data_IF_685817979767
#
_entry.id   IF_685817979767
#
_cell.length_a   1.000
_cell.length_b   1.000
_cell.length_c   1.000
_cell.angle_alpha   90.00
_cell.angle_beta   90.00
_cell.angle_gamma   90.00
#
_symmetry.space_group_name_H-M   'P 1'
#
loop_
_entity.id
_entity.type
_entity.pdbx_description
1 polymer ?
#
# COMPACT_ATOMS: atom_id res chain seq x y z
N UNK A 1 -3.82 -22.81 -4.76
CA UNK A 1 -4.15 -21.10 -5.70
C UNK A 1 -2.53 -20.80 -6.44
N UNK A 2 -2.83 -20.71 -7.97
CA UNK A 2 -1.81 -20.28 -8.30
C UNK A 2 -2.23 -18.67 -9.16
N UNK A 3 -1.40 -17.31 -8.30
CA UNK A 3 -1.62 -15.96 -8.96
C UNK A 3 -1.91 -16.31 -10.41
N UNK A 4 -0.78 -16.30 -10.64
CA UNK A 4 -0.66 -16.42 -12.09
C UNK A 4 0.82 -16.86 -12.92
N UNK A 5 1.17 -16.09 -13.79
CA UNK A 5 2.63 -16.62 -14.53
C UNK A 5 3.08 -15.05 -13.60
N UNK A 6 4.32 -15.02 -12.92
CA UNK A 6 5.49 -13.93 -12.66
C UNK A 6 5.86 -13.07 -13.33
N UNK A 7 6.66 -13.44 -14.36
CA UNK A 7 6.93 -12.89 -15.08
C UNK A 7 6.21 -11.54 -15.71
N UNK A 8 5.29 -12.50 -16.45
CA UNK A 8 4.34 -11.30 -16.80
C UNK A 8 2.76 -10.45 -15.76
N UNK A 9 3.31 -10.93 -14.35
CA UNK A 9 2.56 -9.92 -13.46
C UNK A 9 3.47 -9.00 -13.12
N UNK A 10 5.27 -9.22 -12.67
CA UNK A 10 5.74 -8.30 -12.97
C UNK A 10 6.02 -7.29 -13.98
N UNK A 11 6.33 -7.69 -14.94
CA UNK A 11 6.22 -7.10 -16.34
C UNK A 11 4.89 -5.75 -16.36
N UNK A 12 3.99 -6.44 -16.43
CA UNK A 12 2.35 -5.59 -15.76
C UNK A 12 2.63 -4.36 -15.17
N UNK A 13 3.41 -4.49 -13.91
CA UNK A 13 3.54 -4.04 -12.09
C UNK A 13 4.47 -3.14 -13.21
N UNK A 14 5.77 -3.42 -13.75
CA UNK A 14 6.56 -2.72 -14.19
C UNK A 14 6.40 -1.62 -15.10
N UNK A 15 5.22 -2.01 -15.84
CA UNK A 15 4.57 -0.96 -17.03
C UNK A 15 3.78 0.10 -16.03
N UNK A 16 2.87 -0.04 -15.41
CA UNK A 16 2.17 0.74 -14.61
C UNK A 16 3.22 2.00 -13.68
N UNK A 17 4.32 1.16 -13.29
CA UNK A 17 4.66 2.37 -13.12
C UNK A 17 6.13 2.61 -13.84
N UNK A 18 6.09 2.70 -15.23
CA UNK A 18 7.30 3.04 -15.95
C UNK A 18 7.69 4.77 -15.96
N UNK A 19 6.70 5.11 -15.85
CA UNK A 19 6.65 7.01 -15.54
C UNK A 19 6.69 8.00 -14.72
N UNK A 20 7.10 6.73 -13.58
CA UNK A 20 6.54 7.08 -11.96
C UNK A 20 7.72 7.02 -11.51
N UNK A 21 8.61 8.79 -11.17
CA UNK A 21 9.87 7.99 -10.45
C UNK A 21 10.04 9.07 -9.30
N UNK A 22 9.41 8.95 -8.56
CA UNK A 22 9.13 9.77 -6.90
C UNK A 22 10.44 9.99 -6.73
N UNK A 23 10.39 11.09 -5.57
CA UNK A 23 11.45 11.52 -4.66
C UNK A 23 11.48 10.16 -3.44
N UNK A 24 12.92 9.34 -3.16
CA UNK A 24 12.66 8.55 -2.46
C UNK A 24 12.40 8.87 -0.60
N UNK A 25 11.80 8.68 -0.39
CA UNK A 25 11.00 8.63 1.44
C UNK A 25 11.55 7.71 2.12
N UNK A 26 12.00 8.43 3.21
CA UNK A 26 11.64 6.94 4.13
C UNK A 26 10.56 6.56 4.93
N UNK A 27 10.15 5.20 4.49
CA UNK A 27 9.05 4.80 5.04
C UNK A 27 8.90 3.80 5.79
N UNK A 28 8.00 3.70 6.68
CA UNK A 28 7.45 2.75 7.37
C UNK A 28 7.44 1.48 6.85
N UNK A 29 6.87 1.41 6.24
CA UNK A 29 6.44 -0.01 5.15
C UNK A 29 6.05 -0.57 5.45
N UNK A 30 5.34 -0.93 6.65
CA UNK A 30 3.99 -1.69 7.45
C UNK A 30 2.87 -0.63 8.39
N UNK A 31 2.35 0.48 7.22
CA UNK A 31 1.87 1.30 7.90
C UNK A 31 -0.07 0.95 7.91
N UNK A 32 -0.14 0.65 8.89
CA UNK A 32 -1.79 0.01 9.06
C UNK A 32 -1.95 0.31 10.42
N UNK A 33 -3.75 0.03 10.96
CA UNK A 33 -4.17 0.09 11.99
C UNK A 33 -3.79 -0.08 13.38
N UNK A 34 -3.21 -1.37 13.29
CA UNK A 34 -2.45 -2.10 14.22
C UNK A 34 -1.22 -1.87 14.91
N UNK A 35 -0.22 -1.17 13.66
CA UNK A 35 1.15 -0.48 13.83
C UNK A 35 0.98 0.97 14.16
N UNK A 36 -0.37 1.71 14.79
CA UNK A 36 -0.91 2.65 15.05
C UNK A 36 -1.41 2.96 16.76
N UNK A 37 -1.06 3.83 17.35
CA UNK A 37 -1.95 4.07 18.37
C UNK A 37 -1.52 5.47 18.85
N UNK A 38 -2.57 6.32 19.47
CA UNK A 38 -2.69 7.32 19.83
C UNK A 38 -1.98 7.40 21.90
N UNK A 39 -1.43 8.02 21.94
CA UNK A 39 -0.86 8.36 23.15
C UNK A 39 -0.85 9.51 23.56
N UNK A 40 -0.71 9.85 24.99
CA UNK A 40 -0.49 11.41 25.25
C UNK A 40 0.41 12.34 24.92
N UNK A 41 0.89 12.64 24.50
CA UNK A 41 1.93 13.36 23.76
C UNK A 41 1.79 13.40 22.27
N UNK A 42 0.70 12.46 21.27
CA UNK A 42 0.52 11.88 19.76
C UNK A 42 0.93 10.86 19.94
N UNK A 43 0.99 10.65 18.20
CA UNK A 43 0.52 9.12 17.51
C UNK A 43 2.48 8.51 17.50
N UNK A 44 1.89 7.14 17.86
CA UNK A 44 2.89 6.22 18.16
C UNK A 44 2.89 5.23 17.06
N UNK A 45 4.31 5.00 15.77
CA UNK A 45 3.79 3.80 15.22
C UNK A 45 5.09 2.38 15.33
N UNK A 46 4.50 1.16 15.37
CA UNK A 46 5.32 0.35 15.37
C UNK A 46 6.29 -0.53 14.64
N UNK A 47 6.21 -1.68 14.59
CA UNK A 47 6.87 -2.83 13.73
C UNK A 47 6.88 -2.35 12.73
N UNK A 48 7.98 -1.54 12.10
CA UNK A 48 8.19 -1.30 10.76
C UNK A 48 9.39 -2.20 10.04
N UNK A 49 8.89 -1.95 8.61
CA UNK A 49 9.35 -2.52 7.60
C UNK A 49 10.65 -1.60 6.63
N UNK A 50 10.88 -0.70 7.50
CA UNK A 50 11.55 0.62 6.88
C UNK A 50 12.39 0.33 5.70
N UNK A 51 11.80 1.16 4.26
CA UNK A 51 13.13 1.03 3.38
C UNK A 51 12.81 2.53 2.81
N UNK A 52 13.71 3.17 1.92
CA UNK A 52 13.32 4.50 0.61
C UNK A 52 12.98 3.97 -0.32
N UNK A 53 11.53 4.71 -0.44
CA UNK A 53 11.15 4.37 -1.67
C UNK A 53 9.74 5.76 -1.68
N UNK A 54 8.93 4.90 -3.03
CA UNK A 54 7.74 5.85 -2.76
C UNK A 54 6.91 5.90 -1.53
N UNK A 55 6.39 7.39 -1.28
CA UNK A 55 5.76 7.42 -0.01
C UNK A 55 4.24 7.10 -0.07
N UNK A 56 3.80 7.58 -1.05
CA UNK A 56 2.87 6.87 -2.01
C UNK A 56 2.18 5.12 -0.62
N UNK A 57 3.04 4.65 -1.25
CA UNK A 57 2.59 3.21 -0.08
C UNK A 57 2.68 3.00 1.22
N UNK A 58 3.15 3.86 1.92
CA UNK A 58 2.42 4.25 3.31
C UNK A 58 1.04 4.65 3.25
N UNK A 59 0.48 4.72 2.48
CA UNK A 59 -0.76 5.96 2.64
C UNK A 59 -1.53 5.22 1.64
N UNK A 60 -1.16 3.87 0.77
CA UNK A 60 -1.92 3.29 -0.17
C UNK A 60 -2.91 2.41 0.56
N UNK A 61 -2.06 1.68 1.93
CA UNK A 61 -3.02 0.61 2.79
C UNK A 61 -4.32 1.48 3.66
N UNK A 62 -3.83 2.54 3.68
CA UNK A 62 -5.34 3.44 4.97
C UNK A 62 -6.24 3.18 4.32
N UNK A 63 -7.27 2.92 3.38
CA UNK A 63 -8.37 3.15 2.81
C UNK A 63 -8.82 1.33 3.05
N UNK A 64 -7.96 0.25 3.37
CA UNK A 64 -8.15 -1.08 3.84
C UNK A 64 -8.79 -1.03 4.79
N UNK A 65 -8.17 -0.14 5.97
CA UNK A 65 -8.47 -0.12 7.74
C UNK A 65 -9.15 1.05 7.69
N UNK A 66 -10.03 0.87 7.50
CA UNK A 66 -11.44 2.01 7.87
C UNK A 66 -11.83 2.62 9.64
N UNK A 67 -11.16 1.50 10.47
CA UNK A 67 -11.27 1.90 11.94
C UNK A 67 -10.09 3.08 11.86
N UNK A 68 -9.22 3.60 11.22
CA UNK A 68 -8.68 4.82 11.02
C UNK A 68 -9.07 6.23 10.93
N UNK A 69 -9.09 7.44 11.14
CA UNK A 69 -9.44 8.97 11.18
C UNK A 69 -9.59 9.15 9.76
N UNK A 70 -9.95 9.40 8.78
CA UNK A 70 -9.98 9.73 7.09
C UNK A 70 -9.00 11.09 7.27
N UNK A 71 -9.27 12.21 8.56
CA UNK A 71 -8.42 13.13 8.86
C UNK A 71 -6.71 13.17 8.34
N UNK A 72 -6.18 11.37 8.54
CA UNK A 72 -5.05 11.34 8.46
C UNK A 72 -4.50 11.96 6.89
N UNK A 73 -5.25 11.70 6.19
CA UNK A 73 -5.12 12.48 4.47
C UNK A 73 -5.30 13.35 4.71
N UNK A 74 -6.41 14.35 5.39
CA UNK A 74 -6.00 15.94 5.17
C UNK A 74 -4.75 16.21 5.70
N UNK A 75 -4.38 15.85 6.85
CA UNK A 75 -3.42 15.95 7.59
C UNK A 75 -2.22 16.26 6.83
N UNK A 76 -1.88 15.14 6.12
CA UNK A 76 -0.66 14.38 5.06
C UNK A 76 -1.01 15.53 3.97
N UNK A 77 -1.87 15.67 3.19
CA UNK A 77 -2.43 16.43 2.07
C UNK A 77 -1.81 17.72 2.36
N UNK A 78 -2.41 18.23 3.65
CA UNK A 78 -1.84 19.99 4.20
C UNK A 78 -0.40 20.41 4.22
N UNK A 79 0.49 18.92 4.18
CA UNK A 79 2.15 19.64 4.54
C UNK A 79 2.91 19.09 2.60
N UNK A 80 2.20 17.27 2.35
CA UNK A 80 2.67 16.88 1.37
C UNK A 80 2.00 16.36 0.33
N UNK A 81 0.83 17.54 -0.30
CA UNK A 81 0.11 16.99 -0.94
C UNK A 81 0.69 15.54 -2.39
N UNK A 82 -0.37 14.69 -2.19
CA UNK A 82 -0.51 13.73 -3.12
C UNK A 82 0.02 14.22 -4.72
N UNK A 83 0.12 13.74 -5.62
CA UNK A 83 -0.11 13.79 -7.44
C UNK A 83 -1.51 13.46 -7.66
N UNK A 84 -2.05 14.02 -8.48
CA UNK A 84 -3.51 13.71 -8.64
C UNK A 84 -3.86 12.57 -9.27
N UNK A 85 -2.83 11.67 -9.85
CA UNK A 85 -2.63 10.76 -10.13
C UNK A 85 -2.67 9.14 -9.21
N UNK A 86 -2.24 9.28 -8.06
CA UNK A 86 -1.53 8.87 -6.79
C UNK A 86 -3.27 7.38 -7.19
N UNK A 87 -4.38 7.69 -7.32
CA UNK A 87 -5.17 6.90 -6.93
C UNK A 87 -5.11 5.77 -8.56
N UNK A 88 -4.54 5.87 -8.97
CA UNK A 88 -3.80 5.22 -10.21
C UNK A 88 -2.69 4.15 -9.98
N UNK A 89 -2.12 4.99 -9.29
CA UNK A 89 -1.32 3.78 -8.26
C UNK A 89 -1.25 2.63 -7.26
N UNK A 90 -2.34 3.29 -6.35
CA UNK A 90 -3.03 2.64 -4.95
C UNK A 90 -3.01 1.45 -5.52
N UNK A 91 -3.75 0.97 -6.04
CA UNK A 91 -3.97 -0.58 -6.40
C UNK A 91 -2.67 -1.76 -6.68
N UNK A 92 -1.68 -1.00 -7.26
CA UNK A 92 -0.54 -1.70 -7.51
C UNK A 92 0.32 -1.79 -6.31
N UNK A 93 0.20 0.20 -5.40
CA UNK A 93 0.87 -0.43 -4.17
C UNK A 93 0.25 -1.36 -2.81
N UNK A 94 -1.15 -1.57 -3.12
CA UNK A 94 -1.92 -2.55 -1.70
C UNK A 94 -1.29 -4.01 -2.25
N UNK A 95 -1.08 -4.05 -3.91
CA UNK A 95 -1.08 -6.00 -4.31
C UNK A 95 -0.23 -6.30 -3.14
N UNK A 96 1.33 -5.52 -3.01
CA UNK A 96 1.95 -6.23 -2.20
C UNK A 96 1.91 -6.67 -0.98
N UNK A 97 1.38 -5.59 -0.28
CA UNK A 97 0.49 -5.86 1.87
C UNK A 97 -0.34 -7.03 1.15
N UNK A 98 -1.10 -6.91 0.15
CA UNK A 98 -2.35 -8.11 0.06
C UNK A 98 -1.59 -9.52 -0.06
N UNK A 99 -0.42 -9.70 -1.56
CA UNK A 99 -0.44 -10.77 -1.67
C UNK A 99 0.73 -11.57 -0.05
N UNK A 100 1.35 -10.53 0.57
CA UNK A 100 2.19 -10.59 2.02
C UNK A 100 1.37 -11.54 2.92
N UNK A 101 0.30 -10.54 3.65
CA UNK A 101 -0.65 -11.26 3.80
C UNK A 101 -1.73 -12.80 4.00
N UNK A 102 -1.40 -12.93 2.33
CA UNK A 102 -2.06 -14.41 1.54
C UNK A 102 -1.03 -15.07 1.73
N UNK A 103 0.01 -14.59 1.90
CA UNK A 103 1.23 -15.92 2.05
C UNK A 103 1.26 -16.31 3.66
N UNK A 104 0.89 -15.21 4.72
CA UNK A 104 1.16 -15.30 6.19
C UNK A 104 -0.23 -16.30 6.48
N UNK A 105 -0.92 -15.53 6.08
CA UNK A 105 -2.47 -16.23 6.68
C UNK A 105 -3.68 -17.07 5.98
N UNK A 106 -2.97 -16.92 4.52
CA UNK A 106 -3.82 -17.72 4.11
C UNK A 106 -5.53 -17.42 3.72
N UNK A 107 -6.15 -18.51 3.63
CA UNK A 107 -7.79 -18.56 3.63
C UNK A 107 -7.92 -17.78 2.84
N UNK A 108 -9.34 -16.76 3.48
CA UNK A 108 -9.39 -15.71 2.84
C UNK A 108 -8.65 -14.44 2.39
N UNK A 109 -7.43 -14.45 2.49
CA UNK A 109 -6.57 -13.73 2.31
C UNK A 109 -6.01 -14.11 0.91
N UNK A 110 -6.00 -15.06 0.16
CA UNK A 110 -5.78 -15.55 -1.14
C UNK A 110 -6.86 -15.57 -1.73
N UNK A 111 -8.09 -15.47 -1.25
CA UNK A 111 -9.23 -14.71 -2.17
C UNK A 111 -9.35 -13.35 -2.54
N UNK A 112 -8.78 -12.38 -1.53
CA UNK A 112 -8.65 -11.08 -1.35
C UNK A 112 -7.64 -10.24 -2.36
N UNK A 113 -6.32 -10.97 -1.83
CA UNK A 113 -4.95 -11.11 -2.97
C UNK A 113 -5.43 -11.23 -4.77
N UNK A 114 -5.77 -12.21 -5.02
CA UNK A 114 -6.63 -12.52 -6.15
C UNK A 114 -7.50 -11.75 -6.85
N UNK A 115 -8.23 -11.40 -5.94
CA UNK A 115 -9.23 -10.03 -6.72
C UNK A 115 -8.37 -9.05 -6.90
N UNK A 116 -7.28 -8.58 -5.59
CA UNK A 116 -6.42 -7.43 -6.35
C UNK A 116 -5.64 -7.55 -7.52
N UNK A 117 -5.29 -8.84 -7.46
CA UNK A 117 -4.52 -9.16 -8.65
C UNK A 117 -5.20 -8.54 -10.04
N UNK A 118 -6.58 -9.78 -10.22
CA UNK A 118 -6.98 -9.29 -10.89
C UNK A 118 -7.61 -7.86 -11.45
N UNK A 119 -7.63 -7.03 -10.35
CA UNK A 119 -7.91 -5.55 -10.93
C UNK A 119 -7.20 -4.62 -11.60
N UNK A 120 -5.66 -5.41 -10.89
CA UNK A 120 -4.04 -4.16 -11.17
C UNK A 120 -4.63 -4.52 -12.63
N UNK A 121 -4.64 -6.01 -13.17
CA UNK A 121 -3.91 -6.72 -14.37
C UNK A 121 -5.02 -6.20 -15.82
N UNK A 122 -6.41 -5.63 -15.08
CA UNK A 122 -7.49 -5.61 -15.97
C UNK A 122 -7.48 -4.01 -15.94
N UNK A 123 -6.65 -3.22 -15.63
CA UNK A 123 -6.41 -2.13 -16.14
C UNK A 123 -5.17 -1.65 -16.52
#
# INVERSE_FOLDING_TARGET
>A
MKFGDIDAIVEHVQQRLSSHQPQPSLLHGDLWSNNCALGPNGPYLFDPACYWGDRECDLAMLPLHPDQPPQIYDGYQSVSPLPADFLERQPVYQLYTLINRAILFGGQHLVVAQKALDNVLAA
#
